data_IF_862082834728
#
_entry.id   IF_862082834728
#
_cell.length_a   1.000
_cell.length_b   1.000
_cell.length_c   1.000
_cell.angle_alpha   90.00
_cell.angle_beta   90.00
_cell.angle_gamma   90.00
#
_symmetry.space_group_name_H-M   'P 1'
#
loop_
_entity.id
_entity.type
_entity.pdbx_description
1 polymer ?
#
# COMPACT_ATOMS: atom_id res chain seq x y z
N UNK A 1 -38.52 6.87 38.71
CA UNK A 1 -36.51 6.56 39.46
C UNK A 1 -35.60 5.61 38.46
N UNK A 2 -34.87 6.21 37.88
CA UNK A 2 -34.16 5.51 37.05
C UNK A 2 -32.98 5.23 38.11
N UNK A 3 -33.04 3.89 37.83
CA UNK A 3 -31.81 3.14 38.78
C UNK A 3 -30.59 3.25 37.80
N UNK A 4 -29.82 4.44 39.05
CA UNK A 4 -28.45 4.46 38.23
C UNK A 4 -27.66 3.25 39.05
N UNK A 5 -27.34 2.95 37.42
CA UNK A 5 -26.28 1.68 37.53
C UNK A 5 -25.00 2.30 38.01
N UNK A 6 -24.60 2.14 39.12
CA UNK A 6 -23.62 2.26 39.84
C UNK A 6 -22.18 1.23 39.36
N UNK A 7 -21.19 2.08 38.47
CA UNK A 7 -20.15 1.67 37.83
C UNK A 7 -19.16 1.75 39.11
N UNK A 8 -17.99 0.84 38.84
CA UNK A 8 -17.11 0.77 39.92
C UNK A 8 -16.35 1.98 39.52
N UNK A 9 -15.52 2.34 40.50
CA UNK A 9 -14.24 3.83 39.90
C UNK A 9 -13.36 3.10 39.06
N UNK A 10 -12.56 1.83 39.23
CA UNK A 10 -11.79 1.17 38.57
C UNK A 10 -12.31 0.85 36.85
N UNK A 11 -13.60 0.31 36.78
CA UNK A 11 -14.36 0.70 34.98
C UNK A 11 -14.34 2.18 34.56
N UNK A 12 -14.80 3.17 35.68
CA UNK A 12 -14.91 4.68 35.02
C UNK A 12 -13.14 5.22 34.75
N UNK A 13 -12.52 4.75 35.27
CA UNK A 13 -10.98 5.14 35.18
C UNK A 13 -10.15 4.20 34.14
N UNK A 14 -10.60 2.99 33.72
CA UNK A 14 -9.83 2.35 32.40
C UNK A 14 -9.98 3.57 31.15
N UNK A 15 -8.34 3.70 30.66
CA UNK A 15 -8.65 4.29 29.40
C UNK A 15 -7.98 3.63 27.96
N UNK A 16 -8.42 3.70 26.91
CA UNK A 16 -7.57 3.15 25.80
C UNK A 16 -7.22 3.93 24.82
N UNK A 17 -7.47 5.30 25.37
CA UNK A 17 -6.85 6.76 24.49
C UNK A 17 -5.25 6.64 24.22
N UNK A 18 -4.06 6.14 24.90
CA UNK A 18 -3.02 6.45 24.54
C UNK A 18 -2.56 5.24 23.57
N UNK A 19 -3.39 4.07 23.64
CA UNK A 19 -3.17 2.83 22.40
C UNK A 19 -3.71 3.50 20.92
N UNK A 20 -4.66 4.64 21.10
CA UNK A 20 -5.34 4.76 19.94
C UNK A 20 -4.20 5.69 19.28
N UNK A 21 -3.87 6.92 20.07
CA UNK A 21 -2.98 7.74 19.90
C UNK A 21 -1.56 7.45 18.95
N UNK A 22 -0.78 6.49 20.24
CA UNK A 22 0.25 5.67 19.50
C UNK A 22 0.08 5.40 18.59
N UNK A 23 -0.58 4.39 18.14
CA UNK A 23 -1.09 3.80 17.01
C UNK A 23 -0.81 4.48 15.61
N UNK A 24 -1.91 5.86 15.92
CA UNK A 24 -1.80 6.83 14.70
C UNK A 24 -0.81 6.87 14.53
N UNK A 25 -0.53 7.67 15.59
CA UNK A 25 1.10 8.47 15.03
C UNK A 25 2.15 7.77 14.27
N UNK A 26 2.29 6.01 15.10
CA UNK A 26 3.36 5.45 14.12
C UNK A 26 2.99 5.59 12.91
N UNK A 27 2.05 4.71 12.47
CA UNK A 27 1.23 5.02 11.12
C UNK A 27 1.51 5.94 10.66
N UNK A 28 0.63 7.18 10.99
CA UNK A 28 0.80 8.58 10.64
C UNK A 28 2.96 8.79 9.68
N UNK A 29 3.59 8.41 10.84
CA UNK A 29 5.15 8.27 10.62
C UNK A 29 5.93 8.03 9.11
N UNK A 30 4.88 6.43 9.34
CA UNK A 30 5.48 5.25 8.74
C UNK A 30 4.32 5.30 7.09
N UNK A 31 3.51 6.23 6.88
CA UNK A 31 2.84 6.49 5.80
C UNK A 31 3.76 8.00 5.13
N UNK A 32 4.02 8.96 6.00
CA UNK A 32 4.39 10.03 5.25
C UNK A 32 6.08 9.62 4.97
N UNK A 33 6.84 8.85 5.57
CA UNK A 33 7.74 8.04 5.22
C UNK A 33 7.85 7.06 3.52
N UNK A 34 6.92 6.80 3.88
CA UNK A 34 6.69 5.86 2.52
C UNK A 34 6.53 5.96 1.45
N UNK A 35 5.60 7.94 1.40
CA UNK A 35 5.09 8.06 0.10
C UNK A 35 6.17 9.43 0.05
N UNK A 36 7.08 9.84 1.05
CA UNK A 36 8.32 10.91 0.66
C UNK A 36 9.10 10.04 0.04
N UNK A 37 9.67 8.65 0.55
CA UNK A 37 10.70 7.51 -0.35
C UNK A 37 9.90 6.93 -1.68
N UNK A 38 9.11 7.42 -2.09
CA UNK A 38 8.16 7.17 -3.15
C UNK A 38 8.47 8.43 -4.23
N UNK A 39 8.29 9.62 -3.83
CA UNK A 39 8.97 10.47 -4.94
C UNK A 39 10.05 10.78 -5.03
N UNK A 40 11.04 11.32 -3.94
CA UNK A 40 12.40 10.51 -3.54
C UNK A 40 12.97 9.95 -4.71
N UNK A 41 12.30 8.59 -4.55
CA UNK A 41 13.17 7.32 -5.32
C UNK A 41 12.50 7.55 -6.95
N UNK A 42 11.53 8.52 -7.34
CA UNK A 42 11.25 8.57 -8.52
C UNK A 42 11.93 9.88 -8.89
N UNK A 43 12.47 10.82 -8.16
CA UNK A 43 13.32 12.46 -8.55
C UNK A 43 14.33 11.25 -9.05
N UNK A 44 15.30 10.49 -8.33
CA UNK A 44 16.11 9.99 -8.51
C UNK A 44 16.36 9.23 -9.48
N UNK A 45 15.54 8.08 -9.99
CA UNK A 45 15.25 7.41 -11.38
C UNK A 45 15.00 8.38 -12.15
N UNK A 46 14.48 9.45 -12.38
CA UNK A 46 13.91 10.36 -13.27
C UNK A 46 13.06 9.76 -14.08
N UNK A 47 12.08 9.24 -13.36
CA UNK A 47 10.85 8.75 -14.15
C UNK A 47 9.22 9.52 -14.06
N UNK A 48 8.47 9.52 -15.05
CA UNK A 48 7.52 10.18 -14.99
C UNK A 48 6.46 9.87 -14.27
N UNK A 49 5.78 11.25 -14.18
CA UNK A 49 4.49 10.86 -12.89
C UNK A 49 3.60 10.68 -13.95
N UNK A 50 2.83 9.60 -13.65
CA UNK A 50 1.55 9.16 -13.97
C UNK A 50 0.32 9.56 -12.93
N UNK A 51 -0.65 8.95 -13.63
CA UNK A 51 -2.15 8.92 -12.55
C UNK A 51 -1.75 8.13 -11.41
N UNK A 52 -1.31 6.69 -11.53
CA UNK A 52 -0.73 6.34 -10.25
C UNK A 52 -0.25 7.20 -9.34
N UNK A 53 0.27 8.05 -9.70
CA UNK A 53 1.20 8.82 -8.41
C UNK A 53 0.41 10.02 -7.64
N UNK A 54 -0.47 10.51 -8.19
CA UNK A 54 -1.69 11.50 -8.14
C UNK A 54 -2.53 10.84 -7.48
N UNK A 55 -3.18 9.20 -7.37
CA UNK A 55 -4.23 8.01 -6.38
C UNK A 55 -3.21 8.30 -5.33
N UNK A 56 -2.27 7.90 -5.05
CA UNK A 56 -1.04 7.78 -3.71
C UNK A 56 -1.06 9.04 -3.73
N UNK A 57 -0.88 10.38 -3.93
CA UNK A 57 -1.17 11.27 -3.41
C UNK A 57 -2.23 12.12 -2.83
N UNK A 58 -3.31 11.13 -3.23
CA UNK A 58 -4.87 11.42 -2.65
C UNK A 58 -5.15 10.85 -1.82
N UNK A 59 -5.14 9.35 -1.89
CA UNK A 59 -4.54 8.13 -0.41
C UNK A 59 -4.21 9.09 0.42
N UNK A 60 -2.86 9.45 0.22
CA UNK A 60 -2.06 10.33 1.35
C UNK A 60 -2.48 11.29 2.33
N UNK A 61 -3.52 11.98 1.46
CA UNK A 61 -4.28 13.33 2.17
C UNK A 61 -5.25 12.69 3.19
N UNK A 62 -6.00 11.74 2.24
CA UNK A 62 -7.56 11.14 2.81
C UNK A 62 -6.81 10.28 4.16
N UNK A 63 -5.56 9.61 4.16
CA UNK A 63 -5.39 8.91 5.19
C UNK A 63 -5.05 10.02 6.46
N UNK A 64 -4.40 10.73 5.93
CA UNK A 64 -3.45 12.32 6.85
C UNK A 64 -5.07 12.50 7.34
N UNK A 65 -5.96 13.22 6.81
CA UNK A 65 -7.17 13.23 7.27
C UNK A 65 -8.17 12.80 7.97
N UNK A 66 -8.20 10.73 7.60
CA UNK A 66 -8.65 9.84 8.65
C UNK A 66 -7.97 10.48 9.95
N UNK A 67 -6.83 10.16 10.20
CA UNK A 67 -5.76 9.93 11.36
C UNK A 67 -6.01 11.23 12.18
N UNK A 68 -6.44 12.42 11.61
CA UNK A 68 -6.40 13.77 12.35
C UNK A 68 -8.13 13.56 13.01
N UNK A 69 -9.12 12.90 12.12
CA UNK A 69 -10.18 12.67 12.37
C UNK A 69 -10.27 11.70 13.63
N UNK A 70 -9.43 10.77 13.58
CA UNK A 70 -9.42 9.76 14.75
C UNK A 70 -9.00 10.60 16.17
N UNK A 71 -8.25 11.28 16.11
CA UNK A 71 -7.25 11.59 16.74
C UNK A 71 -8.42 12.65 17.21
N UNK A 72 -9.17 13.34 16.54
CA UNK A 72 -9.89 14.56 17.24
C UNK A 72 -11.18 13.87 17.74
N UNK A 73 -11.64 12.58 17.26
CA UNK A 73 -12.50 11.84 17.89
C UNK A 73 -12.03 11.02 19.23
N UNK A 74 -11.05 11.23 19.66
CA UNK A 74 -10.02 10.65 20.72
C UNK A 74 -10.54 11.52 21.94
N UNK A 75 -10.36 12.69 21.23
CA UNK A 75 -10.18 14.05 22.27
C UNK A 75 -11.21 14.60 22.69
N UNK A 76 -12.37 14.86 21.66
CA UNK A 76 -13.86 15.75 21.50
C UNK A 76 -14.72 14.50 21.36
N UNK A 77 -14.44 13.16 21.13
CA UNK A 77 -15.85 12.31 21.18
C UNK A 77 -15.77 11.27 22.30
N UNK A 78 -14.13 11.20 22.81
CA UNK A 78 -14.17 10.07 23.72
C UNK A 78 -14.10 8.97 23.87
N UNK A 79 -13.91 8.59 22.59
CA UNK A 79 -13.47 7.23 21.87
C UNK A 79 -12.34 6.85 22.88
N UNK A 80 -12.80 5.23 23.80
CA UNK A 80 -11.45 4.60 24.59
C UNK A 80 -11.75 5.08 25.79
N UNK A 81 -12.76 5.90 26.22
CA UNK A 81 -13.31 5.92 27.54
C UNK A 81 -14.63 5.29 27.19
N UNK A 82 -15.05 4.77 28.41
CA UNK A 82 -16.24 3.66 28.35
C UNK A 82 -17.90 4.99 28.66
N UNK A 83 -18.35 4.70 27.33
CA UNK A 83 -19.89 5.57 27.52
C UNK A 83 -20.35 6.07 28.72
N UNK A 84 -20.26 5.60 29.95
CA UNK A 84 -20.69 6.21 31.31
C UNK A 84 -19.48 7.04 31.94
N UNK A 85 -18.54 6.90 31.56
CA UNK A 85 -17.47 7.77 31.83
C UNK A 85 -17.44 9.56 31.26
N UNK A 86 -17.76 8.93 29.76
CA UNK A 86 -17.87 10.27 28.95
C UNK A 86 -19.27 11.20 28.75
N UNK A 87 -20.52 10.10 30.00
CA UNK A 87 -21.63 11.33 30.03
C UNK A 87 -21.03 12.04 31.46
N UNK A 88 -20.30 11.14 31.97
CA UNK A 88 -19.71 12.13 33.22
C UNK A 88 -19.30 13.74 33.16
N UNK A 89 -18.54 13.36 32.48
CA UNK A 89 -17.26 14.19 31.81
C UNK A 89 -18.21 15.55 31.01
N UNK A 90 -18.73 15.35 30.00
CA UNK A 90 -19.33 16.04 29.15
C UNK A 90 -20.48 15.17 28.30
N UNK A 91 -21.67 15.56 28.30
CA UNK A 91 -22.67 14.79 27.53
C UNK A 91 -22.58 15.30 25.88
N UNK A 92 -22.18 16.49 25.65
CA UNK A 92 -21.86 17.19 24.60
C UNK A 92 -21.10 15.87 23.45
N UNK A 93 -19.85 15.59 24.29
CA UNK A 93 -19.38 14.91 23.55
C UNK A 93 -19.68 13.70 22.50
N UNK A 94 -20.45 12.87 23.48
CA UNK A 94 -21.42 11.77 22.26
C UNK A 94 -22.17 12.43 21.44
N UNK A 95 -22.53 13.44 21.40
CA UNK A 95 -22.77 13.76 20.31
C UNK A 95 -21.46 14.56 19.46
N UNK A 96 -20.59 14.61 19.67
CA UNK A 96 -19.18 14.59 18.75
C UNK A 96 -19.39 13.49 18.41
N UNK A 97 -19.11 12.44 19.01
CA UNK A 97 -18.46 10.92 19.01
C UNK A 97 -19.68 10.50 17.30
N UNK A 98 -20.92 10.86 17.97
CA UNK A 98 -21.96 10.83 16.78
C UNK A 98 -21.74 11.00 15.44
N UNK A 99 -21.13 12.13 15.29
CA UNK A 99 -20.55 12.58 14.11
C UNK A 99 -19.47 12.10 13.37
N UNK A 100 -18.42 11.81 14.22
CA UNK A 100 -17.17 10.72 14.12
C UNK A 100 -17.35 9.97 13.13
N UNK A 101 -18.35 9.03 14.18
CA UNK A 101 -18.80 7.12 13.67
C UNK A 101 -19.54 7.33 11.75
N UNK A 102 -19.89 8.50 11.65
CA UNK A 102 -19.90 8.51 10.11
C UNK A 102 -19.21 9.73 9.56
N UNK A 103 -17.98 10.23 9.71
CA UNK A 103 -17.04 11.02 8.78
C UNK A 103 -15.66 9.82 8.41
N UNK A 104 -15.34 9.31 9.61
CA UNK A 104 -14.38 8.00 10.09
C UNK A 104 -14.47 7.29 8.39
N UNK A 105 -15.29 6.63 8.99
CA UNK A 105 -15.58 5.67 7.80
C UNK A 105 -16.13 6.02 6.57
N UNK A 106 -16.55 7.19 6.21
CA UNK A 106 -16.34 7.88 4.95
C UNK A 106 -15.04 7.89 3.92
N UNK A 107 -14.61 8.52 4.84
CA UNK A 107 -13.25 8.94 4.70
C UNK A 107 -12.05 7.66 4.24
N UNK A 108 -12.35 6.85 5.24
CA UNK A 108 -11.78 5.46 4.57
C UNK A 108 -11.93 4.93 3.84
N UNK A 109 -13.33 4.53 3.62
CA UNK A 109 -14.15 4.16 1.76
C UNK A 109 -13.28 5.22 1.36
N UNK A 110 -12.72 6.48 0.80
CA UNK A 110 -12.72 7.30 0.24
C UNK A 110 -10.59 7.04 0.18
N UNK A 111 -10.03 6.27 1.28
CA UNK A 111 -8.57 6.23 1.17
C UNK A 111 -8.21 5.01 0.49
N UNK A 112 -8.96 3.79 0.80
CA UNK A 112 -8.73 2.22 0.44
C UNK A 112 -8.71 2.21 -1.38
N UNK A 113 -9.65 2.99 -2.04
CA UNK A 113 -10.06 2.69 -3.15
C UNK A 113 -8.89 3.23 -3.96
N UNK A 114 -8.02 4.72 -4.12
CA UNK A 114 -7.13 5.21 -4.86
C UNK A 114 -6.05 3.85 -4.27
N UNK A 115 -5.85 3.56 -3.28
CA UNK A 115 -4.54 2.55 -3.18
C UNK A 115 -4.91 1.36 -3.66
N UNK A 116 -5.87 0.64 -3.73
CA UNK A 116 -6.04 -0.39 -4.30
C UNK A 116 -5.99 -0.13 -6.20
N UNK A 117 -6.89 1.01 -6.20
CA UNK A 117 -6.31 1.57 -7.87
C UNK A 117 -5.25 1.52 -8.27
N UNK A 118 -4.37 1.97 -7.80
CA UNK A 118 -2.34 2.33 -7.91
C UNK A 118 -2.39 0.90 -7.79
N UNK A 119 -2.51 0.16 -7.06
CA UNK A 119 -1.82 -1.52 -6.89
C UNK A 119 -2.30 -2.43 -8.58
N UNK A 120 -3.67 -1.72 -8.89
CA UNK A 120 -4.03 -2.68 -10.10
C UNK A 120 -3.24 -2.35 -10.94
N UNK A 121 -3.68 -1.35 -10.97
CA UNK A 121 -2.51 -0.40 -12.23
C UNK A 121 -1.50 -0.68 -12.38
N UNK A 122 -0.35 -0.88 -11.33
CA UNK A 122 0.74 -1.55 -11.64
C UNK A 122 0.91 -2.92 -11.74
N UNK A 123 -0.14 -3.83 -11.39
CA UNK A 123 -0.44 -5.02 -12.07
C UNK A 123 -0.46 -5.27 -13.59
N UNK A 124 -1.83 -4.17 -13.78
CA UNK A 124 -1.59 -3.88 -15.51
C UNK A 124 -0.76 -3.74 -16.20
N UNK A 125 0.29 -2.79 -15.79
CA UNK A 125 1.21 -2.74 -16.32
C UNK A 125 2.89 -4.10 -16.07
N UNK A 126 2.44 -4.58 -15.28
CA UNK A 126 3.19 -5.80 -15.49
C UNK A 126 2.69 -7.20 -16.12
N UNK A 127 0.93 -7.35 -16.41
CA UNK A 127 0.76 -8.19 -17.13
C UNK A 127 0.38 -8.27 -18.55
N UNK A 128 1.64 -9.07 -19.28
CA UNK A 128 0.85 -9.18 -20.18
C UNK A 128 -0.26 -10.38 -20.79
N UNK A 129 -0.50 -10.67 -20.38
CA UNK A 129 -1.67 -11.70 -20.54
C UNK A 129 -3.11 -10.91 -20.39
N UNK A 130 -3.81 -11.62 -21.58
CA UNK A 130 -5.41 -10.74 -21.18
C UNK A 130 -6.00 -11.12 -20.05
N UNK A 131 -6.09 -12.67 -19.68
CA UNK A 131 -6.94 -12.80 -18.77
C UNK A 131 -6.60 -12.03 -17.97
N UNK A 132 -5.29 -12.05 -16.66
CA UNK A 132 -5.07 -11.29 -15.94
C UNK A 132 -5.40 -9.82 -16.14
N UNK A 133 -5.38 -9.29 -17.33
CA UNK A 133 -5.75 -7.98 -17.52
C UNK A 133 -7.26 -7.38 -17.23
N UNK A 134 -8.03 -8.48 -17.66
CA UNK A 134 -9.96 -8.83 -17.82
C UNK A 134 -9.96 -8.80 -15.91
N UNK A 135 -9.38 -9.89 -15.82
CA UNK A 135 -9.40 -9.90 -14.30
C UNK A 135 -9.22 -8.45 -13.35
N UNK A 136 -8.02 -8.03 -13.31
CA UNK A 136 -7.82 -6.74 -12.93
C UNK A 136 -8.91 -5.44 -13.22
N UNK A 137 -9.42 -5.11 -14.71
CA UNK A 137 -10.70 -4.77 -14.72
C UNK A 137 -11.94 -4.67 -14.05
N UNK A 138 -11.81 -5.93 -14.48
CA UNK A 138 -13.26 -6.08 -13.21
C UNK A 138 -13.25 -6.18 -11.81
N UNK A 139 -11.71 -6.47 -11.18
CA UNK A 139 -11.80 -6.08 -9.57
C UNK A 139 -11.50 -4.49 -9.29
N UNK A 140 -10.88 -3.91 -9.91
CA UNK A 140 -11.23 -2.40 -10.34
C UNK A 140 -12.54 -1.86 -10.44
N UNK A 141 -13.27 -2.29 -11.22
CA UNK A 141 -14.79 -1.82 -11.28
C UNK A 141 -15.85 -2.11 -9.77
N UNK A 142 -15.21 -3.49 -9.65
CA UNK A 142 -16.04 -3.85 -8.08
C UNK A 142 -15.70 -3.03 -7.05
N UNK A 143 -14.82 -2.65 -6.78
CA UNK A 143 -14.12 -1.80 -5.65
C UNK A 143 -14.67 -0.28 -6.41
N UNK A 144 -14.86 0.21 -7.52
CA UNK A 144 -15.60 1.60 -7.49
C UNK A 144 -17.17 1.58 -7.03
N UNK A 145 -17.95 0.33 -7.61
CA UNK A 145 -19.21 0.46 -7.46
C UNK A 145 -19.59 0.17 -6.03
N UNK A 146 -18.60 -0.78 -5.34
CA UNK A 146 -18.67 -0.73 -3.82
C UNK A 146 -18.64 0.20 -3.20
N UNK A 147 -17.17 1.27 -3.68
CA UNK A 147 -17.24 2.26 -3.23
C UNK A 147 -18.49 3.66 -3.23
N UNK A 148 -19.18 3.90 -4.27
CA UNK A 148 -20.11 4.30 -4.66
C UNK A 148 -21.77 4.23 -3.95
N UNK A 149 -21.51 2.20 -4.25
CA UNK A 149 -22.36 2.14 -3.24
C UNK A 149 -22.71 2.23 -1.56
N UNK A 150 -21.56 2.17 -1.30
CA UNK A 150 -20.94 2.56 0.60
C UNK A 150 -21.20 4.17 0.59
N UNK A 151 -20.88 5.03 -0.28
CA UNK A 151 -20.36 5.88 0.14
C UNK A 151 -21.99 6.84 0.16
N UNK A 152 -22.52 6.50 -0.57
CA UNK A 152 -24.05 6.86 -0.98
C UNK A 152 -24.99 6.38 0.04
N UNK A 153 -24.90 5.06 0.29
CA UNK A 153 -25.02 4.40 1.61
C UNK A 153 -25.17 5.07 2.96
N UNK A 154 -24.00 5.41 3.22
CA UNK A 154 -23.24 6.57 4.16
C UNK A 154 -24.08 7.53 4.43
N UNK A 155 -24.02 9.15 3.59
CA UNK A 155 -24.96 9.40 3.46
C UNK A 155 -26.08 9.53 3.33
N UNK A 156 -26.83 8.61 2.94
CA UNK A 156 -28.39 8.26 3.11
C UNK A 156 -28.68 7.44 4.19
N UNK A 157 -27.80 7.04 4.65
CA UNK A 157 -28.19 5.77 6.14
C UNK A 157 -29.25 5.97 6.75
N UNK A 158 -29.41 7.40 7.47
CA UNK A 158 -30.92 7.63 7.98
C UNK A 158 -31.43 8.93 7.77
N UNK A 159 -32.63 8.85 8.08
CA UNK A 159 -33.52 9.97 7.12
C UNK A 159 -34.13 10.65 8.19
N UNK A 160 -34.35 11.58 9.24
CA UNK A 160 -33.01 12.45 8.96
C UNK A 160 -31.44 11.67 8.98
N UNK A 161 -30.36 12.58 8.83
CA UNK A 161 -28.75 12.41 9.20
C UNK A 161 -28.77 12.64 10.96
N UNK A 162 -29.48 13.44 10.99
CA UNK A 162 -29.77 13.78 12.70
C UNK A 162 -30.19 12.50 13.76
N UNK A 163 -30.86 11.51 13.08
CA UNK A 163 -30.50 10.39 13.20
C UNK A 163 -29.74 10.29 14.50
N UNK A 164 -28.37 10.07 13.78
CA UNK A 164 -27.16 9.65 14.43
C UNK A 164 -26.94 10.31 16.03
N UNK A 165 -27.68 11.43 16.16
CA UNK A 165 -27.27 12.00 17.61
C UNK A 165 -28.80 12.18 17.92
N UNK A 166 -29.93 12.23 17.48
CA UNK A 166 -30.90 12.64 17.93
C UNK A 166 -32.04 11.93 18.21
N UNK A 167 -31.48 10.66 18.23
CA UNK A 167 -32.45 9.29 18.00
C UNK A 167 -33.71 8.89 17.48
N UNK A 168 -34.14 10.30 16.67
CA UNK A 168 -35.13 10.63 15.92
C UNK A 168 -35.30 10.46 14.52
N UNK A 169 -35.83 9.33 13.95
CA UNK A 169 -35.93 9.33 12.69
C UNK A 169 -35.98 7.73 11.93
N UNK A 170 -35.92 7.73 10.92
CA UNK A 170 -35.73 6.16 10.22
C UNK A 170 -34.36 5.86 9.24
N UNK A 171 -33.63 4.89 9.74
CA UNK A 171 -32.62 4.15 9.15
C UNK A 171 -32.99 2.21 8.72
N UNK A 172 -32.30 2.46 7.05
CA UNK A 172 -32.50 1.26 6.75
C UNK A 172 -31.77 0.27 7.71
N UNK A 173 -31.62 -0.86 7.12
CA UNK A 173 -30.67 -2.29 8.18
C UNK A 173 -29.52 -1.69 7.39
N UNK A 174 -28.35 -0.72 7.89
CA UNK A 174 -27.46 -0.30 8.22
C UNK A 174 -26.12 -1.15 8.46
N UNK A 175 -26.30 -1.85 9.23
CA UNK A 175 -25.58 -3.25 9.48
C UNK A 175 -25.75 -4.73 8.12
N UNK A 176 -27.06 -4.73 7.91
CA UNK A 176 -26.84 -5.67 6.88
C UNK A 176 -26.02 -5.06 5.67
N UNK A 177 -26.47 -4.15 5.35
CA UNK A 177 -25.75 -3.31 4.01
C UNK A 177 -24.17 -3.20 4.43
N UNK A 178 -23.60 -2.67 5.35
CA UNK A 178 -22.14 -2.99 5.73
C UNK A 178 -21.67 -4.03 5.73
N UNK A 179 -22.12 -5.02 6.18
CA UNK A 179 -21.73 -6.84 6.55
C UNK A 179 -21.39 -6.84 4.78
N UNK A 180 -22.37 -6.78 3.71
CA UNK A 180 -22.17 -7.01 2.40
C UNK A 180 -20.73 -6.28 1.78
N UNK A 181 -21.03 -4.80 2.21
CA UNK A 181 -19.88 -4.00 1.78
C UNK A 181 -18.80 -4.22 2.35
N UNK A 182 -18.56 -5.19 3.28
CA UNK A 182 -17.68 -5.93 3.72
C UNK A 182 -16.83 -6.65 3.26
N UNK A 183 -17.76 -7.95 3.12
CA UNK A 183 -17.37 -8.84 2.40
C UNK A 183 -16.59 -8.62 1.13
N UNK A 184 -17.22 -8.00 0.39
CA UNK A 184 -16.90 -7.38 -1.06
C UNK A 184 -15.60 -6.55 -0.97
N UNK A 185 -14.99 -5.90 0.14
CA UNK A 185 -13.96 -5.58 0.07
C UNK A 185 -12.72 -6.61 0.20
N UNK A 186 -13.13 -7.58 1.61
CA UNK A 186 -12.16 -8.97 1.43
C UNK A 186 -12.48 -9.30 0.91
N UNK A 187 -13.03 -9.75 -0.04
CA UNK A 187 -13.62 -10.62 -1.89
C UNK A 187 -11.66 -9.73 -2.39
N UNK A 188 -12.00 -8.35 -2.85
CA UNK A 188 -11.12 -8.02 -3.95
C UNK A 188 -9.79 -7.89 -3.03
N UNK A 189 -10.16 -7.40 -1.86
CA UNK A 189 -8.39 -8.02 -1.35
C UNK A 189 -7.76 -9.21 -1.46
N UNK A 190 -8.41 -10.27 -1.42
CA UNK A 190 -8.33 -11.40 -1.62
C UNK A 190 -7.82 -11.75 -3.03
N UNK A 191 -8.50 -11.47 -3.86
CA UNK A 191 -8.51 -11.95 -5.34
C UNK A 191 -6.97 -11.07 -5.66
N UNK A 192 -6.76 -9.62 -5.14
CA UNK A 192 -5.51 -8.87 -5.43
C UNK A 192 -3.67 -9.74 -4.76
N UNK A 193 -4.09 -10.24 -3.71
CA UNK A 193 -3.67 -11.38 -3.02
C UNK A 193 -2.65 -12.39 -4.20
N UNK A 194 -3.76 -13.15 -4.14
CA UNK A 194 -3.95 -14.58 -5.47
C UNK A 194 -2.99 -13.94 -6.71
N UNK A 195 -3.80 -12.43 -7.38
CA UNK A 195 -3.20 -11.96 -8.88
C UNK A 195 -1.58 -12.36 -9.15
N UNK A 196 -0.70 -12.02 -8.49
CA UNK A 196 0.55 -11.93 -8.52
C UNK A 196 1.16 -13.40 -8.26
N UNK A 197 0.77 -14.15 -7.51
CA UNK A 197 1.45 -15.56 -7.41
C UNK A 197 1.94 -16.50 -8.24
N UNK A 198 0.64 -16.17 -9.35
CA UNK A 198 1.04 -17.05 -10.54
C UNK A 198 1.99 -16.74 -11.81
N UNK A 199 1.95 -15.45 -11.35
CA UNK A 199 3.36 -14.33 -12.38
C UNK A 199 4.63 -15.21 -12.01
N UNK A 200 4.96 -14.59 -10.62
CA UNK A 200 6.15 -14.74 -9.91
C UNK A 200 6.45 -16.33 -9.70
N UNK A 201 5.74 -17.66 -10.01
CA UNK A 201 5.96 -18.45 -10.48
C UNK A 201 6.56 -18.77 -11.77
N UNK A 202 5.92 -18.29 -12.45
CA UNK A 202 6.59 -18.50 -14.31
C UNK A 202 7.61 -17.80 -14.49
N UNK A 203 7.74 -16.48 -14.17
CA UNK A 203 8.90 -15.59 -14.36
C UNK A 203 10.31 -16.34 -13.28
N UNK A 204 11.32 -16.57 -14.79
CA UNK A 204 12.63 -16.60 -14.47
C UNK A 204 13.22 -15.27 -13.77
N UNK A 205 12.89 -14.71 -12.81
CA UNK A 205 12.75 -13.56 -12.13
C UNK A 205 14.33 -13.37 -11.38
N UNK A 206 15.10 -12.64 -11.21
CA UNK A 206 16.29 -12.17 -10.80
C UNK A 206 16.00 -12.28 -8.94
N UNK A 207 16.75 -12.71 -8.71
CA UNK A 207 16.13 -12.57 -6.89
C UNK A 207 16.27 -11.44 -5.93
N UNK A 208 16.09 -10.60 -6.80
CA UNK A 208 15.87 -8.82 -6.47
C UNK A 208 14.12 -8.57 -6.71
N UNK A 209 13.81 -8.98 -7.98
CA UNK A 209 12.90 -8.62 -7.91
C UNK A 209 11.48 -9.78 -7.07
N UNK A 210 11.88 -10.82 -7.05
CA UNK A 210 11.56 -12.18 -6.57
C UNK A 210 11.19 -11.44 -4.76
N UNK A 211 12.55 -10.96 -4.44
CA UNK A 211 11.79 -10.26 -3.20
C UNK A 211 11.22 -9.05 -2.77
N UNK A 212 11.05 -8.05 -3.89
CA UNK A 212 10.23 -6.91 -3.83
C UNK A 212 8.86 -7.18 -4.38
N UNK A 213 8.34 -8.77 -5.36
CA UNK A 213 7.27 -8.98 -4.96
C UNK A 213 7.09 -9.91 -3.68
N UNK A 214 7.80 -10.60 -2.85
CA UNK A 214 7.20 -11.20 -1.55
C UNK A 214 7.06 -10.19 -0.66
N UNK A 215 7.56 -9.02 -0.52
CA UNK A 215 7.45 -7.77 0.26
C UNK A 215 6.28 -7.40 0.18
N UNK A 216 5.88 -7.04 -1.32
CA UNK A 216 4.13 -5.99 -1.65
C UNK A 216 3.50 -7.83 -1.38
N UNK A 217 3.00 -8.61 -1.53
CA UNK A 217 2.89 -9.69 -0.87
C UNK A 217 2.53 -10.13 0.44
N UNK A 218 3.49 -9.84 1.48
CA UNK A 218 3.28 -9.75 2.78
C UNK A 218 2.85 -8.54 3.49
N UNK A 219 3.44 -7.32 3.10
CA UNK A 219 2.42 -6.34 2.96
C UNK A 219 1.01 -6.35 2.40
N UNK A 220 0.48 -6.91 1.77
CA UNK A 220 -1.01 -7.27 0.73
C UNK A 220 -1.54 -8.18 2.03
N UNK A 221 -0.66 -9.21 2.37
CA UNK A 221 -1.97 -10.37 3.50
C UNK A 221 -1.96 -9.69 4.58
N UNK A 222 -0.83 -8.25 5.69
CA UNK A 222 -1.43 -7.80 6.75
C UNK A 222 -2.26 -7.23 6.01
N UNK A 223 -2.50 -6.08 5.25
CA UNK A 223 -3.89 -5.77 4.75
C UNK A 223 -5.25 -6.52 4.80
N UNK A 224 -4.83 -7.81 4.35
CA UNK A 224 -5.88 -8.25 4.11
C UNK A 224 -6.75 -9.27 5.96
N UNK A 225 -5.26 -9.23 6.38
CA UNK A 225 -5.52 -9.71 7.87
C UNK A 225 -6.56 -8.24 8.72
N UNK A 226 -5.64 -7.59 8.18
CA UNK A 226 -6.58 -6.10 8.95
C UNK A 226 -7.86 -5.69 8.58
N UNK A 227 -8.42 -5.99 7.79
CA UNK A 227 -9.70 -6.20 6.90
C UNK A 227 -10.58 -6.97 7.11
N UNK A 228 -10.16 -8.54 7.77
CA UNK A 228 -10.60 -9.61 8.30
C UNK A 228 -11.50 -8.99 9.83
N UNK A 229 -10.21 -8.44 10.69
CA UNK A 229 -10.33 -8.41 12.12
C UNK A 229 -11.25 -7.10 12.07
N UNK A 230 -10.69 -6.24 11.22
CA UNK A 230 -11.99 -5.14 10.86
C UNK A 230 -13.70 -5.25 11.03
N UNK A 231 -13.70 -6.35 9.84
CA UNK A 231 -14.88 -6.77 9.85
C UNK A 231 -15.30 -7.60 11.19
N UNK A 232 -14.61 -8.75 11.34
CA UNK A 232 -15.16 -9.35 12.37
C UNK A 232 -15.33 -8.22 13.89
N UNK A 233 -14.49 -7.37 14.09
CA UNK A 233 -14.74 -6.81 15.00
C UNK A 233 -16.04 -5.67 14.90
N UNK A 234 -16.62 -5.21 13.72
CA UNK A 234 -17.90 -4.67 13.20
C UNK A 234 -19.18 -5.53 13.52
N UNK A 235 -18.96 -7.01 12.96
CA UNK A 235 -19.94 -7.76 13.64
C UNK A 235 -20.07 -8.13 15.23
N UNK A 236 -18.87 -8.17 15.73
CA UNK A 236 -19.01 -8.88 17.39
C UNK A 236 -19.26 -7.39 18.06
N UNK A 237 -19.15 -6.09 17.62
CA UNK A 237 -19.75 -4.66 18.57
C UNK A 237 -20.77 -4.61 18.24
N UNK A 238 -21.68 -4.92 19.72
CA UNK A 238 -22.46 -4.21 20.28
C UNK A 238 -22.32 -2.83 20.62
N UNK A 239 -22.84 -2.22 19.70
CA UNK A 239 -23.14 -0.38 20.38
C UNK A 239 -23.92 0.21 21.21
N UNK A 240 -24.80 -0.99 21.85
CA UNK A 240 -25.79 -0.66 22.40
C UNK A 240 -25.68 -0.60 23.66
N UNK A 241 -24.19 -1.19 24.46
CA UNK A 241 -23.66 -1.75 25.89
C UNK A 241 -23.00 -0.51 25.90
N UNK A 242 -21.79 -0.52 25.14
CA UNK A 242 -20.35 0.82 25.46
C UNK A 242 -19.82 1.00 23.77
N UNK A 243 -20.24 1.96 23.20
CA UNK A 243 -20.39 2.33 22.09
C UNK A 243 -18.98 3.11 22.05
N UNK A 244 -18.82 4.41 22.83
CA UNK A 244 -17.31 4.48 22.75
C UNK A 244 -15.97 4.20 22.92
N UNK A 245 -15.76 3.05 23.96
CA UNK A 245 -15.40 1.81 24.48
C UNK A 245 -14.76 0.83 23.64
N UNK A 246 -16.00 0.30 22.62
CA UNK A 246 -16.07 -0.51 21.69
C UNK A 246 -15.30 -0.28 20.38
N UNK A 247 -15.90 1.15 20.30
CA UNK A 247 -15.14 2.13 18.48
C UNK A 247 -13.97 2.16 18.34
N UNK A 248 -13.27 1.84 19.86
CA UNK A 248 -11.68 1.76 19.64
C UNK A 248 -11.04 0.82 19.02
N UNK A 249 -11.20 -0.57 18.70
CA UNK A 249 -10.59 -1.60 17.79
C UNK A 249 -11.10 -1.09 16.22
N UNK A 250 -12.47 -0.43 16.03
CA UNK A 250 -12.61 -0.75 14.79
C UNK A 250 -11.52 0.72 13.92
N UNK A 251 -11.62 1.67 14.80
CA UNK A 251 -10.56 3.23 14.66
C UNK A 251 -9.24 2.20 14.14
N UNK A 252 -8.60 1.47 15.33
CA UNK A 252 -7.26 1.08 15.07
C UNK A 252 -7.29 0.37 13.92
N UNK A 253 -8.14 -0.46 13.72
CA UNK A 253 -8.23 -1.40 12.47
C UNK A 253 -8.30 -0.53 11.73
N UNK A 254 -8.96 0.67 10.91
CA UNK A 254 -9.34 1.51 10.34
C UNK A 254 -7.64 2.06 9.85
N UNK A 255 -7.19 2.34 10.89
CA UNK A 255 -5.33 3.17 10.62
C UNK A 255 -4.74 1.98 9.99
N UNK A 256 -4.84 0.80 10.43
CA UNK A 256 -3.71 -0.08 9.97
C UNK A 256 -3.55 -0.40 8.97
N UNK A 257 -4.98 -0.51 8.34
CA UNK A 257 -6.00 -1.03 6.78
C UNK A 257 -5.13 0.10 5.94
N UNK A 258 -5.69 1.13 6.42
CA UNK A 258 -5.22 2.47 5.05
C UNK A 258 -3.75 2.20 4.91
N UNK A 259 -2.80 2.43 6.28
CA UNK A 259 -1.43 2.35 6.03
C UNK A 259 -0.89 1.49 5.77
N UNK A 260 -0.95 0.35 5.76
CA UNK A 260 -0.53 -1.13 5.33
C UNK A 260 -0.63 -0.93 3.98
N UNK A 261 -1.92 -0.84 3.71
CA UNK A 261 -2.10 -0.54 2.01
C UNK A 261 -1.54 0.66 1.13
N UNK A 262 -1.17 1.65 1.61
CA UNK A 262 -0.73 2.74 1.15
C UNK A 262 1.02 2.43 1.21
N UNK A 263 1.38 1.82 2.36
CA UNK A 263 3.19 1.64 2.09
C UNK A 263 3.59 0.51 1.15
N UNK A 264 1.68 -0.52 1.01
CA UNK A 264 2.44 -2.01 0.42
C UNK A 264 2.29 -1.06 -1.74
N UNK A 265 1.44 0.04 -1.65
CA UNK A 265 1.34 0.83 -3.19
C UNK A 265 3.00 1.36 -3.18
N UNK A 266 3.47 1.80 -2.29
CA UNK A 266 4.83 2.79 -2.74
C UNK A 266 5.74 1.61 -2.68
N UNK A 267 5.82 0.32 -2.25
CA UNK A 267 6.64 -0.12 -1.89
C UNK A 267 7.37 -0.75 -3.64
N UNK A 268 7.12 -1.15 -4.59
CA UNK A 268 7.41 -1.41 -6.46
C UNK A 268 8.31 0.35 -6.59
N UNK A 269 8.13 0.84 -6.31
CA UNK A 269 8.82 2.25 -6.82
C UNK A 269 9.79 2.14 -6.21
N UNK A 270 10.06 1.68 -5.53
CA UNK A 270 11.36 1.88 -4.25
C UNK A 270 12.75 1.18 -5.02
N UNK A 271 12.33 0.79 -6.08
CA UNK A 271 13.39 -0.10 -6.84
C UNK A 271 14.93 1.20 -6.97
N UNK A 272 14.71 2.02 -7.77
CA UNK A 272 15.83 2.84 -7.97
C UNK A 272 16.80 3.11 -6.93
N UNK A 273 15.67 3.36 -6.01
CA UNK A 273 16.76 4.09 -4.80
C UNK A 273 17.46 2.60 -4.09
N UNK A 274 16.39 1.84 -3.90
CA UNK A 274 17.87 0.23 -3.49
C UNK A 274 19.04 0.30 -4.31
N UNK A 275 18.76 0.31 -5.72
CA UNK A 275 19.93 0.46 -6.53
C UNK A 275 21.38 1.23 -6.30
N UNK A 276 20.64 2.34 -5.93
CA UNK A 276 21.66 3.41 -5.64
C UNK A 276 22.28 3.31 -4.30
N UNK A 277 21.87 2.82 -3.22
CA UNK A 277 21.84 2.46 -1.39
C UNK A 277 23.08 1.29 -2.31
N UNK A 278 22.60 0.18 -2.64
CA UNK A 278 23.60 -1.02 -2.77
C UNK A 278 24.53 -0.97 -3.60
N UNK A 279 25.12 0.53 -4.61
CA UNK A 279 25.83 0.92 -5.29
C UNK A 279 26.91 1.12 -4.26
N UNK A 280 26.49 2.44 -3.23
CA UNK A 280 27.17 3.04 -2.42
C UNK A 280 27.60 2.20 -1.50
N UNK A 281 26.71 1.60 -0.91
CA UNK A 281 26.93 -0.03 0.28
C UNK A 281 28.29 -0.98 -0.09
N UNK A 282 28.20 -1.21 -1.61
CA UNK A 282 29.46 -2.05 -2.55
C UNK A 282 30.44 -1.29 -2.95
N UNK A 283 30.49 0.00 -2.93
CA UNK A 283 31.59 1.20 -3.14
C UNK A 283 32.59 1.15 -2.03
N UNK A 284 31.82 1.25 -0.88
CA UNK A 284 32.44 1.07 0.26
C UNK A 284 33.37 0.04 0.88
N UNK A 285 32.88 -1.46 0.30
CA UNK A 285 34.12 -2.46 0.37
C UNK A 285 35.24 -2.53 -0.56
N UNK A 286 34.96 -1.77 -1.23
CA UNK A 286 36.92 -1.83 -2.36
C UNK A 286 36.99 -0.31 -2.41
N UNK A 287 37.74 -0.74 -1.02
CA UNK A 287 39.27 0.00 -0.72
C UNK A 287 40.06 -1.23 0.02
N UNK A 288 41.16 -1.51 0.06
CA UNK A 288 42.44 -0.73 -0.95
C UNK A 288 43.14 -1.97 -1.06
N UNK A 289 43.57 -2.50 -2.59
CA UNK A 289 44.89 -3.06 -3.13
C UNK A 289 45.50 -2.87 -4.12
N UNK A 290 45.59 -1.47 -4.52
CA UNK A 290 46.22 -0.61 -5.34
C UNK A 290 47.87 -0.89 -5.00
N UNK A 291 48.44 -1.74 -5.25
CA UNK A 291 49.61 -2.15 -5.32
C UNK A 291 50.27 -1.70 -6.70
N UNK A 292 51.12 -0.22 -6.20
CA UNK A 292 51.76 -0.13 -7.42
C UNK A 292 52.94 -0.65 -7.85
N UNK A 293 52.84 -0.71 -9.36
CA UNK A 293 54.00 -0.96 -9.96
C UNK A 293 54.08 -0.25 -10.91
N UNK A 294 55.10 0.63 -11.20
CA UNK A 294 55.69 1.52 -12.41
C UNK A 294 57.02 0.55 -13.18
N UNK A 295 56.55 0.81 -14.77
CA UNK A 295 57.48 0.15 -15.78
C UNK A 295 58.21 -1.08 -15.75
N UNK A 296 58.27 -1.45 -16.90
CA UNK A 296 58.89 -1.19 -18.30
C UNK A 296 58.54 -1.79 -19.59
N UNK A 297 59.32 -1.20 -20.32
CA UNK A 297 59.29 -1.42 -21.92
C UNK A 297 59.64 -2.86 -22.39
N UNK A 298 59.07 -3.75 -23.16
CA UNK A 298 59.65 -4.21 -24.38
C UNK A 298 59.95 -5.89 -24.44
N UNK A 299 59.95 -6.59 -25.70
CA UNK A 299 60.30 -7.57 -26.49
C UNK A 299 59.61 -8.73 -26.82
N UNK A 300 59.34 -8.65 -28.53
CA UNK A 300 58.81 -9.32 -29.36
C UNK A 300 59.49 -10.95 -28.57
N UNK A 301 57.82 -12.19 -28.96
CA UNK A 301 58.34 -13.45 -29.20
C UNK A 301 57.59 -14.53 -28.64
N UNK A 302 57.12 -15.57 -29.31
CA UNK A 302 56.81 -16.72 -29.08
C UNK A 302 55.79 -17.51 -27.98
N UNK A 303 55.02 -18.15 -28.51
CA UNK A 303 54.09 -18.98 -27.52
C UNK A 303 54.85 -20.14 -26.64
N UNK A 304 54.21 -20.46 -25.93
CA UNK A 304 54.03 -22.21 -26.24
C UNK A 304 52.44 -22.46 -25.11
N UNK A 305 52.12 -23.70 -25.91
CA UNK A 305 50.82 -24.39 -26.02
C UNK A 305 50.91 -25.38 -24.65
N UNK A 306 49.61 -25.51 -24.62
CA UNK A 306 48.99 -26.30 -23.15
C UNK A 306 49.15 -26.17 -21.98
N UNK A 307 48.57 -26.32 -20.75
CA UNK A 307 47.42 -27.18 -20.70
C UNK A 307 46.18 -26.55 -19.91
N UNK A 308 45.05 -27.85 -19.52
CA UNK A 308 44.06 -28.17 -19.10
C UNK A 308 44.03 -27.87 -17.86
N UNK A 309 42.75 -27.00 -17.13
CA UNK A 309 42.12 -27.42 -15.60
C UNK A 309 40.99 -26.10 -16.02
N UNK A 310 39.80 -27.01 -14.91
CA UNK A 310 38.88 -26.13 -15.40
C UNK A 310 39.04 -25.53 -14.11
N UNK A 311 38.24 -24.02 -14.55
CA UNK A 311 37.80 -23.13 -13.27
C UNK A 311 36.42 -22.57 -13.52
N UNK A 312 35.43 -22.95 -12.81
CA UNK A 312 34.28 -22.63 -12.56
C UNK A 312 34.37 -21.19 -12.62
N UNK A 313 33.24 -20.93 -13.73
CA UNK A 313 32.51 -19.26 -14.18
C UNK A 313 32.15 -19.29 -13.02
N UNK A 314 32.67 -17.93 -12.03
CA UNK A 314 32.14 -17.20 -10.92
C UNK A 314 31.24 -16.44 -11.48
N UNK A 315 29.98 -16.68 -12.27
CA UNK A 315 29.36 -15.32 -12.97
C UNK A 315 28.97 -14.38 -11.86
N UNK A 316 30.08 -13.27 -12.82
CA UNK A 316 30.17 -11.77 -11.92
C UNK A 316 28.65 -10.96 -12.07
N UNK A 317 28.25 -10.50 -10.78
CA UNK A 317 27.13 -10.14 -10.54
C UNK A 317 27.18 -9.07 -10.85
N UNK A 318 28.17 -8.73 -11.60
CA UNK A 318 28.16 -7.05 -12.60
C UNK A 318 27.44 -7.56 -14.52
N UNK A 319 27.42 -8.58 -14.89
CA UNK A 319 27.09 -8.95 -15.69
C UNK A 319 25.33 -8.99 -15.69
N UNK A 320 25.00 -9.82 -14.37
CA UNK A 320 23.36 -9.55 -14.04
C UNK A 320 23.14 -8.20 -14.33
N UNK A 321 23.53 -7.08 -14.08
CA UNK A 321 23.12 -6.13 -13.86
C UNK A 321 23.22 -5.09 -15.21
N UNK A 322 23.92 -5.52 -16.35
CA UNK A 322 23.81 -5.28 -17.62
C UNK A 322 22.51 -6.11 -18.36
N UNK A 323 22.29 -7.05 -17.94
CA UNK A 323 21.42 -8.02 -18.25
C UNK A 323 20.15 -7.29 -18.19
N UNK A 324 19.69 -6.47 -16.66
CA UNK A 324 19.05 -6.23 -16.15
C UNK A 324 18.59 -5.09 -16.83
N UNK A 325 19.82 -4.05 -17.23
CA UNK A 325 19.52 -2.49 -17.99
C UNK A 325 18.61 -3.17 -19.49
N UNK A 326 19.10 -4.01 -20.48
CA UNK A 326 18.29 -4.12 -21.67
C UNK A 326 17.27 -4.82 -21.14
N UNK A 327 16.72 -5.90 -20.03
CA UNK A 327 15.64 -6.06 -19.97
C UNK A 327 14.42 -4.90 -19.64
N UNK A 328 15.29 -4.08 -18.91
CA UNK A 328 14.03 -2.69 -18.65
C UNK A 328 13.89 -1.57 -19.60
N UNK A 329 15.21 -1.53 -20.42
CA UNK A 329 15.02 -0.48 -21.72
C UNK A 329 13.86 -1.44 -22.88
N UNK A 330 13.99 -2.71 -22.91
CA UNK A 330 12.90 -3.06 -23.71
C UNK A 330 11.27 -3.37 -23.11
N UNK A 331 11.08 -3.20 -21.96
CA UNK A 331 10.00 -2.92 -21.42
C UNK A 331 9.37 -1.56 -21.28
N UNK A 332 10.65 -0.52 -21.30
CA UNK A 332 10.46 0.93 -21.28
C UNK A 332 10.00 1.32 -22.99
N UNK A 333 10.66 0.70 -23.78
CA UNK A 333 10.16 0.29 -25.51
C UNK A 333 9.28 -0.28 -25.54
N UNK A 334 8.74 -1.23 -25.03
CA UNK A 334 6.92 -1.80 -24.79
C UNK A 334 6.25 -0.58 -24.93
N UNK A 335 6.25 0.11 -23.47
CA UNK A 335 5.22 1.00 -23.07
C UNK A 335 5.73 1.96 -24.33
N UNK A 336 6.51 2.63 -24.66
CA UNK A 336 6.51 3.58 -25.96
C UNK A 336 6.00 3.17 -27.37
N UNK A 337 6.07 1.96 -27.46
CA UNK A 337 5.48 1.42 -28.45
C UNK A 337 3.74 1.22 -28.40
N UNK A 338 3.35 0.95 -27.24
CA UNK A 338 2.16 0.89 -27.24
C UNK A 338 0.69 2.84 -27.41
N UNK A 339 1.74 3.71 -27.81
CA UNK A 339 1.14 4.83 -28.17
C UNK A 339 1.29 4.83 -29.65
N UNK A 340 1.37 4.12 -30.49
CA UNK A 340 2.00 4.60 -31.85
C UNK A 340 0.80 3.75 -32.62
N UNK A 341 0.19 4.54 -33.81
CA UNK A 341 -0.67 4.21 -35.33
C UNK A 341 0.02 2.55 -35.76
N UNK A 342 -0.87 1.44 -35.70
CA UNK A 342 -0.19 0.07 -36.15
C UNK A 342 0.84 0.18 -37.20
N UNK A 343 1.21 1.49 -38.33
CA UNK A 343 1.31 1.11 -39.54
C UNK A 343 2.93 1.75 -39.68
N UNK A 344 3.54 1.72 -38.57
CA UNK A 344 5.38 2.42 -39.01
C UNK A 344 6.14 1.45 -38.48
N UNK A 345 7.10 0.56 -39.05
CA UNK A 345 7.94 0.03 -38.51
C UNK A 345 9.48 1.17 -38.58
N UNK A 346 9.67 1.18 -37.57
CA UNK A 346 11.17 2.41 -37.10
C UNK A 346 11.60 1.04 -37.10
N UNK A 347 13.08 1.20 -38.48
CA UNK A 347 14.37 0.14 -38.01
C UNK A 347 15.51 1.62 -37.06
N UNK A 348 16.03 0.93 -36.00
CA UNK A 348 16.92 1.69 -35.25
C UNK A 348 18.52 1.15 -35.66
N UNK A 349 18.91 1.91 -36.56
CA UNK A 349 20.16 2.02 -37.18
C UNK A 349 21.13 1.91 -36.00
N UNK A 350 21.49 1.29 -35.02
CA UNK A 350 22.79 1.62 -34.17
C UNK A 350 23.11 0.17 -34.08
N UNK A 351 23.00 -0.80 -35.12
CA UNK A 351 23.82 -2.02 -34.96
C UNK A 351 23.57 -1.81 -36.66
N UNK A 352 25.58 -1.40 -36.65
CA UNK A 352 26.33 -1.60 -37.50
C UNK A 352 27.39 -2.65 -37.45
N UNK A 353 27.49 -4.17 -37.96
CA UNK A 353 27.58 -5.02 -38.05
C UNK A 353 29.17 -4.95 -38.89
N UNK A 354 30.02 -4.44 -38.73
CA UNK A 354 31.31 -4.16 -39.39
C UNK A 354 31.50 -5.78 -39.45
N UNK A 355 31.10 -6.09 -40.85
CA UNK A 355 31.63 -7.48 -41.57
C UNK A 355 33.04 -6.88 -42.58
N UNK A 356 34.25 -7.80 -41.94
CA UNK A 356 35.56 -7.13 -43.13
C UNK A 356 35.86 -8.68 -43.26
N UNK A 357 35.79 -8.52 -44.70
CA UNK A 357 36.14 -9.42 -45.65
C UNK A 357 37.78 -10.00 -45.42
#
# INVERSE_FOLDING_TARGET
MASHKEYSEEFLQESKQAMVYTITAVFMSLETLAVALRYTSKAVGRLKFGWDDGLIGLAYVLCMATAACVMADVTYGGVGLHEARVLQIDPEMIVVWGKFIIIIPLLYTGTVVPQKLSILYLYLSIFTQKAFRIICYVTGAIILANWIATFVAGCLSCQPLSYFWTKQGRCFDINSFFRWAGFANILTDVIMLILPIPVVWQLHASVRLKLGILFTLLLGSVGLISSILRFYTFYVTDAATDGTWSAVELVIWTVVEGGTYLIAACLPTYRPLMKLVWRKLNLTTRNDSRETNPQQSGGSGIRPVFDRKGHTKFKRMTDSMHDEEDAIGLVELGQHCSHMPKDQIVVDRRFSVHGSN
#
